data_IF_779412427462
#
_entry.id   IF_779412427462
#
_cell.length_a   1.000
_cell.length_b   1.000
_cell.length_c   1.000
_cell.angle_alpha   90.00
_cell.angle_beta   90.00
_cell.angle_gamma   90.00
#
_symmetry.space_group_name_H-M   'P 1'
#
loop_
_entity.id
_entity.type
_entity.pdbx_description
1 polymer ?
#
# COMPACT_ATOMS: atom_id res chain seq x y z
N UNK A 1 -46.52 -39.98 24.16
CA UNK A 1 -46.24 -38.97 23.35
C UNK A 1 -44.71 -38.69 22.90
N UNK A 2 -44.11 -38.92 22.32
CA UNK A 2 -42.54 -38.23 22.46
C UNK A 2 -42.11 -37.33 21.31
N UNK A 3 -42.09 -36.59 21.37
CA UNK A 3 -42.01 -35.69 19.73
C UNK A 3 -40.23 -35.96 19.44
N UNK A 4 -40.62 -36.74 18.43
CA UNK A 4 -39.11 -36.35 17.37
C UNK A 4 -39.09 -35.24 17.42
N UNK A 5 -37.60 -34.51 17.61
CA UNK A 5 -37.36 -33.41 17.56
C UNK A 5 -36.11 -34.08 15.69
N UNK A 6 -36.70 -33.89 14.89
CA UNK A 6 -35.85 -33.74 13.46
C UNK A 6 -35.42 -32.35 13.25
N UNK A 7 -33.89 -32.95 14.31
CA UNK A 7 -32.62 -31.92 13.67
C UNK A 7 -32.71 -31.79 12.23
N UNK A 8 -32.92 -30.36 12.06
CA UNK A 8 -32.64 -29.90 10.37
C UNK A 8 -31.26 -29.79 10.07
N UNK A 9 -30.88 -31.18 9.58
CA UNK A 9 -28.97 -31.27 9.13
C UNK A 9 -28.65 -30.37 7.80
N UNK A 10 -30.01 -30.13 7.27
CA UNK A 10 -29.54 -29.49 5.75
C UNK A 10 -28.95 -27.74 5.90
N UNK A 11 -28.87 -26.88 6.57
CA UNK A 11 -28.23 -25.86 6.65
C UNK A 11 -26.46 -25.88 6.59
N UNK A 12 -26.07 -26.94 7.38
CA UNK A 12 -24.44 -26.87 7.10
C UNK A 12 -23.71 -27.45 6.17
N UNK A 13 -24.40 -27.85 5.57
CA UNK A 13 -23.51 -28.38 4.30
C UNK A 13 -23.45 -27.35 3.39
N UNK A 14 -24.32 -26.35 2.87
CA UNK A 14 -24.06 -25.65 2.27
C UNK A 14 -23.30 -24.19 2.49
N UNK A 15 -23.45 -23.65 3.82
CA UNK A 15 -22.42 -22.65 4.84
C UNK A 15 -20.69 -23.67 4.66
N UNK A 16 -20.74 -24.75 4.85
CA UNK A 16 -19.14 -25.41 4.37
C UNK A 16 -18.41 -25.67 2.73
N UNK A 17 -20.01 -25.60 1.91
CA UNK A 17 -19.18 -24.91 0.56
C UNK A 17 -18.89 -24.14 0.42
N UNK A 18 -20.00 -23.06 0.55
CA UNK A 18 -19.20 -21.57 0.52
C UNK A 18 -18.02 -21.06 1.46
N UNK A 19 -18.05 -21.67 2.55
CA UNK A 19 -16.47 -21.64 3.19
C UNK A 19 -15.32 -22.09 2.07
N UNK A 20 -15.44 -22.93 1.80
CA UNK A 20 -14.56 -23.24 1.06
C UNK A 20 -14.08 -22.86 -0.34
N UNK A 21 -15.12 -22.99 -1.03
CA UNK A 21 -14.67 -21.58 -2.30
C UNK A 21 -14.42 -20.24 -2.07
N UNK A 22 -14.62 -19.37 -1.11
CA UNK A 22 -13.73 -18.29 -0.02
C UNK A 22 -12.43 -18.19 0.36
N UNK A 23 -12.62 -20.02 0.48
CA UNK A 23 -11.16 -20.32 1.09
C UNK A 23 -10.17 -20.09 -0.32
N UNK A 24 -10.06 -21.39 -1.04
CA UNK A 24 -9.95 -21.27 -2.41
C UNK A 24 -9.56 -19.73 -3.41
N UNK A 25 -10.85 -18.86 -3.28
CA UNK A 25 -10.58 -18.14 -4.27
C UNK A 25 -9.43 -16.74 -3.01
N UNK A 26 -10.14 -16.83 -1.89
CA UNK A 26 -8.29 -16.03 -1.24
C UNK A 26 -7.17 -16.05 -1.26
N UNK A 27 -7.07 -17.84 -1.47
CA UNK A 27 -5.43 -18.54 -1.63
C UNK A 27 -5.11 -17.72 -3.35
N UNK A 28 -6.22 -17.75 -4.07
CA UNK A 28 -5.85 -18.11 -5.71
C UNK A 28 -5.56 -16.28 -5.46
N UNK A 29 -6.47 -15.64 -5.24
CA UNK A 29 -6.01 -14.09 -5.04
C UNK A 29 -4.87 -13.75 -4.43
N UNK A 30 -4.26 -14.68 -2.97
CA UNK A 30 -2.94 -14.27 -2.65
C UNK A 30 -1.70 -14.41 -3.70
N UNK A 31 -1.99 -16.08 -4.18
CA UNK A 31 -1.20 -16.15 -5.08
C UNK A 31 -0.77 -14.90 -6.53
N UNK A 32 -2.24 -14.45 -7.54
CA UNK A 32 -2.17 -13.29 -8.02
C UNK A 32 -1.45 -12.00 -7.80
N UNK A 33 -1.75 -11.83 -6.44
CA UNK A 33 -1.60 -10.39 -5.99
C UNK A 33 0.07 -10.68 -5.96
N UNK A 34 0.60 -11.43 -6.21
CA UNK A 34 2.17 -11.49 -6.52
C UNK A 34 2.49 -12.31 -8.07
N UNK A 35 1.80 -13.17 -8.83
CA UNK A 35 2.18 -13.53 -9.89
C UNK A 35 2.05 -12.59 -10.82
N UNK A 36 0.25 -12.33 -10.72
CA UNK A 36 -0.33 -11.07 -11.88
C UNK A 36 0.39 -10.25 -12.49
N UNK A 37 0.42 -8.72 -11.25
CA UNK A 37 0.93 -7.25 -12.22
C UNK A 37 2.28 -7.44 -12.86
N UNK A 38 3.11 -8.17 -12.69
CA UNK A 38 4.29 -8.10 -13.60
C UNK A 38 4.28 -8.10 -15.07
N UNK A 39 3.59 -9.14 -15.37
CA UNK A 39 2.78 -9.58 -16.46
C UNK A 39 1.65 -8.90 -17.44
N UNK A 40 0.37 -8.33 -16.16
CA UNK A 40 -0.23 -7.82 -16.92
C UNK A 40 0.19 -5.92 -16.93
N UNK A 41 1.06 -5.88 -16.07
CA UNK A 41 1.60 -4.30 -16.63
C UNK A 41 2.27 -3.83 -17.68
N UNK A 42 2.99 -5.05 -18.43
CA UNK A 42 3.78 -5.79 -19.92
C UNK A 42 4.73 -6.12 -20.02
N UNK A 43 5.05 -6.70 -18.81
CA UNK A 43 6.98 -7.54 -18.20
C UNK A 43 8.05 -6.57 -18.77
N UNK A 44 7.90 -5.23 -19.19
CA UNK A 44 9.03 -4.35 -19.58
C UNK A 44 10.42 -4.80 -18.15
N UNK A 45 9.90 -4.49 -17.20
CA UNK A 45 11.04 -5.34 -16.64
C UNK A 45 11.11 -5.86 -15.12
N UNK A 46 10.87 -7.48 -15.85
CA UNK A 46 10.60 -8.67 -15.77
C UNK A 46 9.90 -8.87 -14.64
N UNK A 47 9.74 -10.38 -14.46
CA UNK A 47 8.99 -10.80 -13.10
C UNK A 47 9.27 -10.22 -11.62
N UNK A 48 8.67 -10.96 -11.09
CA UNK A 48 8.53 -10.80 -9.65
C UNK A 48 9.90 -10.57 -8.58
N UNK A 49 10.86 -11.89 -9.21
CA UNK A 49 12.15 -12.31 -8.89
C UNK A 49 13.16 -11.15 -9.19
N UNK A 50 12.55 -10.20 -9.65
CA UNK A 50 13.71 -9.09 -10.45
C UNK A 50 13.80 -7.84 -10.02
N UNK A 51 13.11 -7.73 -8.53
CA UNK A 51 13.27 -6.26 -7.84
C UNK A 51 14.44 -5.45 -8.05
N UNK A 52 15.41 -6.09 -8.46
CA UNK A 52 16.62 -5.31 -8.85
C UNK A 52 16.43 -4.71 -10.03
N UNK A 53 15.71 -5.10 -11.40
CA UNK A 53 15.87 -4.61 -12.31
C UNK A 53 14.83 -3.41 -12.19
N UNK A 54 14.24 -3.11 -11.60
CA UNK A 54 13.04 -1.59 -10.97
C UNK A 54 14.04 -0.69 -10.70
N UNK A 55 14.27 -1.43 -9.95
CA UNK A 55 15.74 -0.54 -8.39
C UNK A 55 16.59 0.49 -9.37
N UNK A 56 17.06 -0.64 -10.47
CA UNK A 56 18.26 -0.67 -11.30
C UNK A 56 18.09 0.45 -12.51
N UNK A 57 16.85 0.14 -13.30
CA UNK A 57 15.81 1.26 -13.52
C UNK A 57 15.98 2.29 -13.48
N UNK A 58 15.61 2.74 -12.14
CA UNK A 58 15.25 3.96 -11.30
C UNK A 58 16.26 4.71 -11.23
N UNK A 59 17.52 4.07 -10.78
CA UNK A 59 18.71 4.74 -10.87
C UNK A 59 19.05 5.11 -12.05
N UNK A 60 18.83 4.28 -13.18
CA UNK A 60 19.58 4.90 -14.42
C UNK A 60 18.98 6.41 -15.17
N UNK A 61 17.69 6.21 -14.91
CA UNK A 61 16.23 6.67 -15.85
C UNK A 61 16.38 8.11 -14.85
N UNK A 62 16.64 8.05 -13.64
CA UNK A 62 16.90 9.22 -12.69
C UNK A 62 18.05 10.22 -13.17
N UNK A 63 19.14 9.49 -12.77
CA UNK A 63 20.89 9.92 -13.39
C UNK A 63 20.67 10.87 -14.85
N UNK A 64 19.71 9.83 -15.41
CA UNK A 64 19.61 9.91 -17.14
C UNK A 64 18.77 11.08 -17.21
N UNK A 65 17.74 11.56 -16.25
CA UNK A 65 16.76 12.36 -16.50
C UNK A 65 17.37 13.64 -15.82
N UNK A 66 18.18 13.43 -14.51
CA UNK A 66 18.73 14.70 -13.82
C UNK A 66 19.97 15.42 -14.91
N UNK A 67 21.15 14.23 -15.82
CA UNK A 67 21.99 15.15 -16.41
C UNK A 67 21.35 15.30 -18.10
N UNK A 68 20.35 15.25 -18.22
CA UNK A 68 19.53 15.83 -19.78
C UNK A 68 19.51 17.66 -19.44
N UNK A 69 19.65 17.79 -18.36
CA UNK A 69 19.14 19.91 -17.97
C UNK A 69 18.07 19.92 -18.89
N UNK A 70 17.47 19.07 -19.51
CA UNK A 70 15.82 19.44 -20.80
C UNK A 70 15.00 19.95 -19.82
N UNK A 71 14.36 20.59 -20.14
CA UNK A 71 12.90 21.50 -19.20
C UNK A 71 11.71 19.90 -19.15
N UNK A 72 12.00 19.27 -19.51
CA UNK A 72 11.25 17.55 -19.16
C UNK A 72 12.00 16.62 -18.69
N UNK A 73 11.21 15.66 -18.12
CA UNK A 73 11.75 14.04 -17.56
C UNK A 73 12.16 13.87 -18.58
N UNK A 74 12.51 12.75 -18.84
CA UNK A 74 13.30 11.57 -20.22
C UNK A 74 12.38 11.02 -20.30
N UNK A 75 12.23 10.46 -21.54
CA UNK A 75 10.97 9.41 -21.94
C UNK A 75 11.22 7.92 -21.13
N UNK A 76 12.65 7.36 -21.04
CA UNK A 76 12.74 6.47 -19.78
C UNK A 76 11.98 6.49 -18.78
N UNK A 77 12.22 7.68 -17.95
CA UNK A 77 11.90 7.89 -16.46
C UNK A 77 10.24 8.01 -16.48
N UNK A 78 9.50 8.60 -17.19
CA UNK A 78 8.52 8.54 -17.83
C UNK A 78 7.71 7.27 -17.91
N UNK A 79 8.67 6.50 -18.35
CA UNK A 79 7.63 5.15 -19.12
C UNK A 79 7.90 3.99 -18.01
N UNK A 80 9.10 4.37 -17.00
CA UNK A 80 8.85 3.51 -15.56
C UNK A 80 8.03 4.32 -14.59
N UNK A 81 7.74 5.07 -14.56
CA UNK A 81 6.99 5.56 -13.41
C UNK A 81 5.35 5.10 -14.00
N UNK A 82 5.04 5.06 -15.29
CA UNK A 82 3.93 4.79 -15.88
C UNK A 82 3.39 3.05 -15.26
N UNK A 83 4.42 2.21 -16.18
CA UNK A 83 4.69 1.04 -15.55
C UNK A 83 4.70 0.84 -14.07
N UNK A 84 5.30 1.41 -13.18
CA UNK A 84 4.96 1.22 -12.12
C UNK A 84 3.80 1.41 -11.57
N UNK A 85 3.13 2.76 -11.86
CA UNK A 85 2.02 3.27 -12.06
C UNK A 85 0.89 2.10 -11.89
N UNK A 86 0.61 1.08 -13.10
CA UNK A 86 -0.15 0.32 -13.86
C UNK A 86 -0.03 -1.12 -13.00
N UNK A 87 1.46 -1.51 -12.70
CA UNK A 87 1.45 -2.00 -11.73
C UNK A 87 1.00 -2.56 -10.25
N UNK A 88 0.78 -1.31 -9.54
CA UNK A 88 0.28 -0.92 -8.44
C UNK A 88 -1.04 -1.10 -8.08
N UNK A 89 -1.87 -0.18 -9.62
CA UNK A 89 -3.37 -0.37 -9.86
C UNK A 89 -3.82 -1.79 -9.97
N UNK A 90 -3.25 -2.87 -10.57
CA UNK A 90 -3.50 -3.95 -10.60
C UNK A 90 -3.62 -4.87 -9.37
N UNK A 91 -2.37 -4.38 -8.41
CA UNK A 91 -2.21 -5.07 -6.93
C UNK A 91 -3.73 -4.43 -5.92
N UNK A 92 -3.94 -3.27 -6.38
CA UNK A 92 -4.84 -2.73 -5.65
C UNK A 92 -6.63 -3.60 -5.86
N UNK A 93 -6.79 -3.93 -7.21
CA UNK A 93 -7.87 -4.19 -7.87
C UNK A 93 -7.82 -5.95 -6.90
N UNK A 94 -7.13 -6.70 -6.83
CA UNK A 94 -6.45 -8.18 -6.54
C UNK A 94 -6.81 -7.75 -5.58
N UNK A 95 -6.18 -7.04 -4.46
CA UNK A 95 -5.90 -6.45 -3.07
C UNK A 95 -7.24 -6.56 -2.45
N UNK A 96 -8.18 -5.33 -2.99
CA UNK A 96 -9.22 -5.22 -2.76
C UNK A 96 -10.75 -6.71 -3.23
N UNK A 97 -10.35 -7.36 -4.07
CA UNK A 97 -11.16 -8.31 -3.99
C UNK A 97 -10.57 -9.72 -2.70
N UNK A 98 -9.49 -9.61 -2.09
CA UNK A 98 -9.04 -10.61 -1.49
C UNK A 98 -9.51 -9.95 -0.06
N UNK A 99 -9.70 -8.82 0.49
CA UNK A 99 -9.91 -7.75 1.60
C UNK A 99 -11.60 -8.49 1.36
N UNK A 100 -12.30 -8.78 0.14
CA UNK A 100 -13.84 -8.68 0.28
C UNK A 100 -13.53 -9.93 0.70
N UNK A 101 -13.23 -10.82 0.13
CA UNK A 101 -13.28 -12.76 0.53
C UNK A 101 -13.02 -12.77 2.00
N UNK A 102 -11.83 -11.90 2.23
CA UNK A 102 -11.89 -12.26 3.85
C UNK A 102 -13.19 -11.32 4.52
N UNK A 103 -13.29 -10.55 4.45
CA UNK A 103 -14.22 -9.77 5.21
C UNK A 103 -15.31 -10.95 5.21
N UNK A 104 -15.73 -11.28 4.01
CA UNK A 104 -17.04 -12.63 4.26
C UNK A 104 -16.64 -13.89 4.76
N UNK A 105 -15.26 -14.34 4.82
CA UNK A 105 -15.21 -15.43 5.91
C UNK A 105 -15.17 -14.79 6.99
N UNK A 106 -14.72 -13.78 7.14
CA UNK A 106 -14.81 -12.97 8.66
C UNK A 106 -16.01 -12.87 9.68
N UNK A 107 -16.97 -12.82 9.08
CA UNK A 107 -18.62 -12.36 9.32
C UNK A 107 -19.01 -14.38 9.39
N UNK A 108 -18.37 -14.87 9.18
CA UNK A 108 -19.34 -16.11 9.61
C UNK A 108 -18.90 -16.63 10.64
N UNK A 109 -19.71 -17.01 11.34
CA UNK A 109 -19.67 -17.89 12.66
C UNK A 109 -18.34 -18.46 13.41
N UNK A 110 -17.12 -18.02 13.42
CA UNK A 110 -16.21 -19.12 13.46
C UNK A 110 -15.78 -18.73 15.11
N UNK A 111 -15.56 -19.92 15.41
CA UNK A 111 -14.88 -20.06 17.01
C UNK A 111 -13.52 -19.71 16.89
N UNK A 112 -13.25 -19.04 18.39
CA UNK A 112 -12.58 -18.04 18.85
C UNK A 112 -11.26 -17.79 18.08
N UNK A 113 -10.12 -18.11 18.44
CA UNK A 113 -9.01 -18.50 17.57
C UNK A 113 -8.97 -17.75 16.12
N UNK A 114 -9.72 -18.49 15.76
CA UNK A 114 -10.14 -17.84 14.30
C UNK A 114 -10.75 -17.05 13.45
N UNK A 115 -11.11 -16.38 14.44
CA UNK A 115 -11.94 -14.92 14.10
C UNK A 115 -10.71 -14.22 14.19
N UNK A 116 -10.03 -13.78 15.35
CA UNK A 116 -8.95 -12.90 15.45
C UNK A 116 -7.91 -13.30 14.27
N UNK A 117 -7.88 -14.68 13.81
CA UNK A 117 -7.00 -14.74 12.20
C UNK A 117 -7.20 -14.24 11.35
N UNK A 118 -8.29 -14.04 10.96
CA UNK A 118 -9.01 -13.92 9.91
C UNK A 118 -9.33 -12.41 10.37
N UNK A 119 -9.37 -11.64 10.89
CA UNK A 119 -9.36 -10.37 11.84
C UNK A 119 -7.79 -9.78 11.31
N UNK A 120 -6.83 -10.33 11.13
CA UNK A 120 -5.67 -10.22 11.00
C UNK A 120 -5.78 -9.85 9.45
N UNK A 121 -6.06 -11.18 8.90
CA UNK A 121 -5.79 -11.43 7.35
C UNK A 121 -6.61 -9.70 6.86
N UNK A 122 -7.65 -9.48 7.29
CA UNK A 122 -8.39 -8.64 6.73
C UNK A 122 -7.68 -7.07 7.10
N UNK A 123 -7.14 -6.92 8.48
CA UNK A 123 -6.01 -5.38 8.41
C UNK A 123 -5.21 -5.37 7.72
N UNK A 124 -4.88 -7.38 7.25
CA UNK A 124 -3.18 -7.02 6.36
C UNK A 124 -3.41 -6.93 4.88
N UNK A 125 -4.49 -7.53 4.43
CA UNK A 125 -5.44 -7.20 2.82
C UNK A 125 -5.99 -5.71 3.33
N UNK A 126 -6.25 -5.43 3.77
CA UNK A 126 -6.84 -3.34 3.93
C UNK A 126 -5.12 -2.63 3.93
N UNK A 127 -4.25 -2.99 4.44
CA UNK A 127 -3.19 -2.35 4.13
C UNK A 127 -2.33 -2.64 2.93
N UNK A 128 -2.33 -4.03 2.36
CA UNK A 128 -2.29 -4.04 1.42
C UNK A 128 -2.85 -2.95 0.30
N UNK A 129 -4.40 -3.04 0.02
CA UNK A 129 -5.02 -1.90 -0.84
C UNK A 129 -4.36 -0.41 -0.27
N UNK A 130 -3.93 -0.21 1.05
CA UNK A 130 -3.16 1.35 1.14
C UNK A 130 -1.72 1.57 0.96
N UNK A 131 -0.83 0.49 0.65
CA UNK A 131 -0.02 1.07 0.42
C UNK A 131 0.13 0.94 -1.07
N UNK A 132 -0.67 -0.38 -1.89
CA UNK A 132 -0.48 0.22 -3.25
C UNK A 132 -1.56 1.34 -4.04
N UNK A 133 -2.47 1.99 -3.23
CA UNK A 133 -2.55 3.22 -3.50
C UNK A 133 -1.70 3.89 -3.82
N UNK A 134 -1.11 4.51 -2.20
CA UNK A 134 -0.28 5.16 -2.23
C UNK A 134 1.01 5.30 -3.26
N UNK A 135 1.33 3.87 -3.89
CA UNK A 135 2.03 3.95 -5.02
C UNK A 135 1.74 4.13 -5.99
N UNK A 136 0.42 4.18 -6.26
CA UNK A 136 -0.42 4.13 -7.50
C UNK A 136 -0.72 5.63 -7.67
N UNK A 137 -0.68 6.09 -7.00
CA UNK A 137 -0.66 7.80 -6.78
C UNK A 137 0.38 8.87 -6.79
N UNK A 138 1.52 8.58 -6.24
CA UNK A 138 3.22 8.62 -6.27
C UNK A 138 3.68 8.04 -6.23
N UNK A 139 4.03 7.38 -7.51
CA UNK A 139 4.95 6.20 -8.09
C UNK A 139 6.38 6.81 -8.06
N UNK A 140 6.39 8.31 -7.76
CA UNK A 140 7.96 8.43 -7.62
C UNK A 140 8.34 8.24 -6.58
N UNK A 141 7.77 8.44 -6.15
CA UNK A 141 7.91 8.49 -4.14
C UNK A 141 7.95 7.08 -3.91
N UNK A 142 7.16 5.80 -4.51
CA UNK A 142 7.72 4.80 -3.59
C UNK A 142 8.41 4.47 -4.52
N UNK A 143 8.71 4.34 -5.80
CA UNK A 143 10.19 4.10 -6.31
C UNK A 143 11.13 4.89 -5.50
N UNK A 144 11.25 5.97 -4.99
CA UNK A 144 11.89 6.43 -4.28
C UNK A 144 12.40 6.28 -2.90
N UNK A 145 11.42 5.10 -2.46
CA UNK A 145 11.72 4.58 -1.10
C UNK A 145 12.75 3.52 -1.19
N UNK A 146 12.68 2.74 -2.04
CA UNK A 146 13.27 1.82 -3.17
C UNK A 146 14.70 2.03 -4.04
N UNK A 147 15.31 3.43 -3.23
CA UNK A 147 16.32 4.40 -3.82
C UNK A 147 17.56 3.50 -3.88
N UNK A 148 17.98 2.58 -4.85
CA UNK A 148 19.49 2.23 -4.18
C UNK A 148 20.78 2.85 -4.32
N UNK A 149 21.52 2.40 -3.62
CA UNK A 149 22.88 2.93 -2.95
C UNK A 149 23.49 3.36 -4.17
N UNK A 150 24.22 4.48 -4.44
CA UNK A 150 24.81 4.59 -5.73
C UNK A 150 25.95 3.68 -5.73
N UNK A 151 25.86 3.26 -7.18
CA UNK A 151 27.01 1.81 -8.08
C UNK A 151 28.24 2.58 -8.43
N UNK A 152 28.82 3.81 -8.38
CA UNK A 152 29.89 4.36 -9.03
C UNK A 152 29.77 6.20 -8.30
N UNK A 153 30.87 6.70 -8.83
CA UNK A 153 31.07 8.05 -8.44
C UNK A 153 30.11 9.36 -9.12
N UNK A 154 30.05 8.81 -10.54
CA UNK A 154 28.89 9.24 -11.44
C UNK A 154 27.41 9.61 -10.48
N UNK A 155 26.71 8.24 -9.58
CA UNK A 155 25.13 7.93 -9.18
C UNK A 155 25.82 8.59 -8.02
N UNK A 156 26.57 9.14 -7.46
CA UNK A 156 26.93 9.13 -6.10
C UNK A 156 26.90 11.20 -6.41
N UNK A 157 27.88 11.34 -7.28
CA UNK A 157 27.47 12.86 -7.59
C UNK A 157 26.27 13.38 -7.76
N UNK A 158 25.09 12.78 -8.36
CA UNK A 158 24.22 13.02 -8.96
C UNK A 158 23.00 13.16 -7.98
N UNK A 159 23.30 12.35 -6.48
CA UNK A 159 21.94 12.53 -5.79
C UNK A 159 22.82 13.54 -4.76
N UNK A 160 24.24 13.39 -4.70
CA UNK A 160 24.55 14.88 -4.07
C UNK A 160 24.08 16.49 -4.63
N UNK A 161 24.05 16.62 -5.83
CA UNK A 161 23.59 17.18 -6.88
C UNK A 161 21.63 17.54 -6.60
N UNK A 162 21.18 16.52 -6.20
CA UNK A 162 19.50 16.75 -6.13
C UNK A 162 19.74 17.26 -4.81
N UNK A 163 20.24 16.92 -3.57
CA UNK A 163 20.30 17.11 -2.56
C UNK A 163 20.27 18.60 -2.13
N UNK A 164 21.47 18.54 -2.79
CA UNK A 164 22.14 20.05 -2.60
C UNK A 164 21.13 21.13 -3.81
N UNK A 165 20.12 20.69 -4.59
CA UNK A 165 19.70 21.56 -5.44
C UNK A 165 18.24 21.75 -4.79
N UNK A 166 17.94 20.51 -4.04
CA UNK A 166 16.96 20.70 -2.93
C UNK A 166 16.89 21.26 -1.93
N UNK A 167 17.87 21.25 -1.28
CA UNK A 167 18.35 22.17 0.52
C UNK A 167 18.63 23.77 -0.45
N UNK A 168 19.22 24.17 -1.21
CA UNK A 168 18.89 25.78 -2.46
C UNK A 168 17.76 26.34 -2.72
N UNK A 169 16.57 25.42 -2.75
CA UNK A 169 14.91 24.94 -3.92
C UNK A 169 15.59 25.74 -4.99
N UNK A 170 16.02 25.16 -5.61
CA UNK A 170 16.58 24.89 -7.09
C UNK A 170 15.43 24.48 -7.77
N UNK A 171 14.80 25.24 -8.77
CA UNK A 171 13.49 24.01 -9.60
C UNK A 171 14.45 23.43 -10.86
N UNK A 172 13.75 22.61 -10.66
CA UNK A 172 14.34 21.61 -11.79
C UNK A 172 13.12 20.13 -12.31
N UNK A 173 12.56 20.16 -13.72
CA UNK A 173 11.59 19.40 -13.22
C UNK A 173 11.64 17.90 -12.60
N UNK A 174 12.85 16.67 -12.49
CA UNK A 174 12.55 16.01 -12.33
C UNK A 174 12.64 16.17 -10.76
N UNK A 175 13.19 17.57 -10.07
CA UNK A 175 13.03 17.92 -8.85
C UNK A 175 11.55 18.18 -8.04
N UNK A 176 10.96 18.82 -9.12
CA UNK A 176 9.49 19.85 -9.00
C UNK A 176 8.71 18.34 -8.46
N UNK A 177 8.86 17.53 -9.99
CA UNK A 177 8.07 16.14 -9.93
C UNK A 177 7.87 15.15 -8.49
N UNK A 178 9.25 14.96 -8.05
CA UNK A 178 9.96 14.13 -6.89
C UNK A 178 8.95 14.86 -5.36
N UNK A 179 9.15 16.17 -5.37
CA UNK A 179 8.28 17.12 -4.53
C UNK A 179 6.86 16.69 -4.67
N UNK A 180 6.36 17.38 -5.62
CA UNK A 180 4.96 16.90 -5.55
C UNK A 180 4.50 16.03 -5.57
N UNK A 181 4.97 14.48 -5.67
CA UNK A 181 5.17 13.39 -5.81
C UNK A 181 5.19 12.74 -4.28
N UNK A 182 6.07 13.43 -3.38
CA UNK A 182 6.36 13.45 -2.30
C UNK A 182 5.42 13.65 -1.24
N UNK A 183 4.89 15.28 -1.49
CA UNK A 183 3.73 15.96 -0.89
C UNK A 183 2.39 14.98 -0.89
N UNK A 184 2.08 14.25 -2.01
CA UNK A 184 1.00 13.73 -2.69
C UNK A 184 1.08 12.58 -2.23
N UNK A 185 2.08 11.87 -2.03
CA UNK A 185 2.25 10.05 -1.07
C UNK A 185 1.92 10.31 0.71
N UNK A 186 2.67 11.35 1.06
CA UNK A 186 1.87 11.43 2.39
C UNK A 186 0.45 12.09 2.38
N UNK A 187 0.18 12.93 1.32
CA UNK A 187 -1.33 13.07 1.45
C UNK A 187 -2.09 12.47 1.58
N UNK A 188 -2.09 11.65 0.97
CA UNK A 188 -3.21 10.18 0.75
C UNK A 188 -2.74 9.16 1.57
N UNK A 189 -2.06 8.72 1.88
CA UNK A 189 -1.56 7.98 3.48
C UNK A 189 -2.41 9.01 4.12
N UNK A 190 -2.36 10.29 4.52
CA UNK A 190 -3.11 10.88 5.44
C UNK A 190 -4.58 10.85 5.48
N UNK A 191 -5.02 10.72 4.38
CA UNK A 191 -6.35 10.58 3.64
C UNK A 191 -6.75 9.23 4.41
N UNK A 192 -6.15 8.33 3.76
CA UNK A 192 -6.82 6.69 4.12
C UNK A 192 -6.56 6.39 5.37
N UNK A 193 -4.94 6.74 6.74
CA UNK A 193 -5.30 6.66 7.62
C UNK A 193 -6.59 7.31 8.88
N UNK A 194 -7.05 8.74 7.80
CA UNK A 194 -7.99 8.90 8.90
C UNK A 194 -9.03 8.04 8.26
N UNK A 195 -9.42 7.66 7.06
CA UNK A 195 -10.98 7.34 6.77
C UNK A 195 -10.77 5.76 7.71
N UNK A 196 -9.70 5.14 8.25
CA UNK A 196 -9.33 3.94 8.82
C UNK A 196 -9.60 3.94 10.36
N UNK A 197 -8.78 5.02 10.93
CA UNK A 197 -9.00 5.41 11.78
C UNK A 197 -10.91 6.18 12.48
N UNK A 198 -11.33 6.56 11.34
CA UNK A 198 -12.75 6.63 11.59
C UNK A 198 -13.33 5.29 11.85
N UNK A 199 -12.67 4.26 11.07
CA UNK A 199 -13.89 3.19 11.34
C UNK A 199 -13.52 2.24 12.20
N UNK A 200 -12.08 2.70 13.21
CA UNK A 200 -11.73 2.30 14.07
C UNK A 200 -12.84 2.80 15.52
N UNK A 201 -12.83 3.93 15.51
CA UNK A 201 -13.85 5.59 16.26
C UNK A 201 -15.12 4.58 16.26
N UNK A 202 -15.80 4.23 14.98
CA UNK A 202 -16.86 3.32 15.00
C UNK A 202 -16.80 1.93 15.59
N UNK A 203 -16.12 1.57 15.26
CA UNK A 203 -16.26 -0.18 15.38
C UNK A 203 -15.86 0.44 17.61
N UNK A 204 -15.15 0.90 18.28
CA UNK A 204 -15.20 1.32 19.34
C UNK A 204 -16.01 1.74 19.99
N UNK A 205 -17.40 2.56 19.37
CA UNK A 205 -17.86 2.91 20.22
C UNK A 205 -19.20 2.05 19.84
N UNK A 206 -19.54 0.98 18.92
CA UNK A 206 -20.17 -0.05 18.72
C UNK A 206 -19.73 -1.00 20.00
N UNK A 207 -18.29 -1.78 20.08
CA UNK A 207 -18.26 -2.73 20.94
C UNK A 207 -18.64 -2.43 22.40
N UNK A 208 -18.13 -1.06 22.70
CA UNK A 208 -18.78 -0.65 24.49
C UNK A 208 -20.17 -0.85 24.31
N UNK A 209 -20.96 -0.01 23.49
CA UNK A 209 -22.71 -0.17 23.29
C UNK A 209 -23.24 -1.51 23.52
N UNK A 210 -22.01 -2.90 23.18
CA UNK A 210 -23.05 -4.16 23.23
C UNK A 210 -21.60 -4.67 24.27
N UNK A 211 -20.92 -3.70 25.43
CA UNK A 211 -20.54 -4.16 26.64
C UNK A 211 -19.04 -4.61 26.62
N UNK A 212 -18.60 -5.05 25.45
CA UNK A 212 -17.19 -5.44 24.95
C UNK A 212 -16.24 -4.69 24.86
N UNK A 213 -15.78 -4.33 26.25
CA UNK A 213 -15.33 -3.41 26.90
C UNK A 213 -13.50 -3.41 25.89
N UNK A 214 -12.84 -4.45 25.80
CA UNK A 214 -11.32 -4.96 25.45
C UNK A 214 -11.34 -4.65 24.15
N UNK A 215 -12.20 -5.12 23.13
CA UNK A 215 -12.09 -4.84 21.66
C UNK A 215 -12.69 -3.22 21.40
N UNK A 216 -13.45 -2.77 22.35
CA UNK A 216 -13.50 -1.14 22.21
C UNK A 216 -12.34 -0.90 22.29
N UNK A 217 -11.61 -0.87 23.69
CA UNK A 217 -9.98 -0.25 23.99
C UNK A 217 -9.00 -0.46 22.93
N UNK A 218 -8.76 -1.71 22.33
CA UNK A 218 -8.00 -1.83 21.27
C UNK A 218 -8.43 -1.08 20.18
N UNK A 219 -9.64 -1.13 19.55
CA UNK A 219 -10.36 -0.28 18.63
C UNK A 219 -9.89 1.35 18.56
N UNK A 220 -10.19 1.74 19.75
CA UNK A 220 -9.91 3.18 20.02
C UNK A 220 -8.51 3.24 20.21
N UNK A 221 -7.53 2.96 20.82
CA UNK A 221 -6.08 2.79 20.59
C UNK A 221 -5.63 2.89 19.63
N UNK A 222 -6.09 1.98 18.32
CA UNK A 222 -5.78 1.86 16.91
C UNK A 222 -6.01 2.95 16.22
N UNK A 223 -7.07 3.37 16.47
CA UNK A 223 -7.75 4.97 15.91
C UNK A 223 -7.01 5.93 16.13
N UNK A 224 -6.72 5.61 17.70
CA UNK A 224 -5.41 7.38 18.20
C UNK A 224 -4.43 7.00 17.15
N UNK A 225 -3.72 6.07 17.04
CA UNK A 225 -2.28 5.31 16.27
C UNK A 225 -2.55 6.11 15.06
N UNK A 226 -3.47 5.90 14.29
CA UNK A 226 -4.04 6.07 13.20
C UNK A 226 -4.03 7.60 12.98
N UNK A 227 -4.61 7.96 13.67
CA UNK A 227 -4.53 9.76 13.70
C UNK A 227 -3.43 10.51 14.04
N UNK A 228 -2.50 9.66 15.02
CA UNK A 228 -1.30 10.83 14.92
C UNK A 228 -0.34 10.05 13.55
N UNK A 229 -0.48 9.39 12.58
CA UNK A 229 -0.04 8.80 11.53
C UNK A 229 -0.50 10.25 10.09
N UNK A 230 -1.81 9.98 10.87
CA UNK A 230 -2.26 11.20 9.58
C UNK A 230 -2.20 12.55 10.29
N UNK A 231 -1.70 13.30 11.04
CA UNK A 231 -1.04 14.43 11.66
C UNK A 231 0.07 14.51 11.20
N UNK A 232 0.82 13.30 11.50
CA UNK A 232 2.12 13.65 10.30
C UNK A 232 2.47 13.77 9.57
N UNK A 233 1.58 12.94 8.76
CA UNK A 233 1.68 12.61 7.40
C UNK A 233 1.22 13.81 6.57
N UNK A 234 0.03 14.23 7.48
CA UNK A 234 -0.56 16.01 6.82
C UNK A 234 0.60 16.80 6.79
N UNK A 235 1.57 16.97 8.05
CA UNK A 235 2.60 18.26 8.22
C UNK A 235 3.93 17.68 7.16
N UNK A 236 3.74 16.45 7.14
CA UNK A 236 5.43 16.04 6.04
C UNK A 236 4.54 16.38 4.37
N UNK A 237 3.30 15.94 4.13
CA UNK A 237 2.42 16.80 3.06
C UNK A 237 2.89 17.94 2.47
N UNK A 238 2.47 18.54 3.59
CA UNK A 238 2.62 20.51 3.44
C UNK A 238 4.21 20.94 4.03
N UNK A 239 5.00 20.61 3.67
CA UNK A 239 6.24 20.61 3.97
C UNK A 239 7.02 19.50 3.65
N UNK A 240 6.80 18.99 2.02
CA UNK A 240 7.68 18.17 1.30
C UNK A 240 9.29 17.99 1.00
N UNK A 241 9.54 19.66 0.73
CA UNK A 241 10.87 20.34 0.41
C UNK A 241 11.48 19.70 1.53
N UNK A 242 11.46 20.15 2.57
CA UNK A 242 12.01 19.75 4.13
C UNK A 242 12.25 18.65 4.02
N UNK A 243 11.72 17.74 4.26
CA UNK A 243 11.54 15.99 4.27
C UNK A 243 12.30 15.34 3.33
N UNK A 244 12.16 15.41 2.07
CA UNK A 244 12.87 14.78 1.30
C UNK A 244 14.54 14.65 1.01
N UNK A 245 15.24 15.33 1.79
CA UNK A 245 16.70 15.64 1.60
C UNK A 245 17.34 14.20 2.03
N UNK A 246 16.62 13.92 3.41
CA UNK A 246 16.98 12.35 3.68
C UNK A 246 17.28 11.50 2.80
N UNK A 247 16.75 11.30 1.77
CA UNK A 247 16.37 10.30 0.69
C UNK A 247 18.01 10.32 0.08
N UNK A 248 18.54 11.57 -0.05
CA UNK A 248 19.38 11.56 -0.85
C UNK A 248 20.95 11.86 0.15
N UNK A 249 21.02 12.24 1.27
CA UNK A 249 22.06 11.59 1.78
C UNK A 249 22.50 10.05 2.22
N UNK A 250 23.48 9.63 1.73
CA UNK A 250 23.67 8.29 1.54
C UNK A 250 24.77 7.98 3.13
#
# INVERSE_FOLDING_TARGET
>A
MRDCRLRSARPRLGENRRSAYLLVAALILAACFFLAPATLAGGDFGALTDGDLVECAFRVELVASWRSGDQAMTPGLIHLIDYWRRYHAIKIVIATALLAVLVALGVSRRPGALRYVLGALVLFALMLVMVNVQATAAPLTALLQALPMPDGAQTARTYDEIGQALAGRRSAPVLDALVVSFGRYHAVMAIETAVVALGFVICSGWAWRQSARLPGTISALLAVGLLVVTAASTRVSLDAVSALPPYFAG
#
